data_IF_163929986006
#
_entry.id   IF_163929986006
#
_cell.length_a   1.000
_cell.length_b   1.000
_cell.length_c   1.000
_cell.angle_alpha   90.00
_cell.angle_beta   90.00
_cell.angle_gamma   90.00
#
_symmetry.space_group_name_H-M   'P 1'
#
loop_
_entity.id
_entity.type
_entity.pdbx_description
1 polymer ?
#
# COMPACT_ATOMS: atom_id res chain seq x y z
N UNK A 1 -41.14 -10.32 -71.31
CA UNK A 1 -41.89 -11.22 -70.70
C UNK A 1 -40.94 -11.80 -69.71
N UNK A 2 -41.24 -12.02 -68.61
CA UNK A 2 -40.54 -12.56 -67.22
C UNK A 2 -39.12 -12.92 -66.96
N UNK A 3 -38.37 -12.75 -66.20
CA UNK A 3 -37.91 -13.19 -65.03
C UNK A 3 -36.50 -13.77 -65.04
N UNK A 4 -35.41 -13.21 -64.21
CA UNK A 4 -34.88 -13.98 -63.13
C UNK A 4 -33.33 -13.72 -63.12
N UNK A 5 -33.48 -13.34 -61.37
CA UNK A 5 -32.37 -13.20 -61.07
C UNK A 5 -30.80 -14.01 -61.40
N UNK A 6 -29.61 -13.56 -60.73
CA UNK A 6 -28.93 -14.59 -59.90
C UNK A 6 -28.10 -13.46 -58.89
N UNK A 7 -27.89 -13.64 -57.51
CA UNK A 7 -27.47 -13.00 -56.49
C UNK A 7 -26.35 -13.97 -56.60
N UNK A 8 -25.15 -13.08 -55.57
CA UNK A 8 -24.24 -13.50 -54.79
C UNK A 8 -22.58 -12.75 -55.23
N UNK A 9 -21.90 -12.45 -53.93
CA UNK A 9 -21.84 -12.78 -52.66
C UNK A 9 -21.09 -11.95 -51.88
N UNK A 10 -20.90 -11.02 -51.27
CA UNK A 10 -19.74 -9.84 -50.25
C UNK A 10 -19.37 -11.43 -49.12
N UNK A 11 -18.13 -11.26 -49.57
CA UNK A 11 -17.28 -12.34 -48.72
C UNK A 11 -16.38 -10.93 -47.58
N UNK A 12 -16.87 -10.69 -46.38
CA UNK A 12 -15.77 -10.11 -45.54
C UNK A 12 -14.95 -11.02 -45.02
N UNK A 13 -14.03 -11.10 -45.35
CA UNK A 13 -12.83 -11.42 -44.91
C UNK A 13 -12.60 -10.81 -43.07
N UNK A 14 -13.03 -11.78 -41.87
CA UNK A 14 -12.59 -11.50 -40.35
C UNK A 14 -11.16 -11.75 -40.55
N UNK A 15 -10.18 -10.74 -40.22
CA UNK A 15 -8.86 -11.36 -39.94
C UNK A 15 -8.60 -11.66 -38.20
N UNK A 16 -8.85 -12.67 -38.11
CA UNK A 16 -8.02 -13.11 -36.55
C UNK A 16 -6.73 -12.64 -36.11
N UNK A 17 -6.98 -11.33 -34.89
CA UNK A 17 -5.98 -11.33 -34.41
C UNK A 17 -5.61 -12.43 -33.83
N UNK A 18 -4.39 -13.08 -33.88
CA UNK A 18 -4.18 -13.87 -32.90
C UNK A 18 -2.81 -13.85 -32.55
N UNK A 19 -3.04 -12.96 -31.25
CA UNK A 19 -2.48 -12.10 -30.11
C UNK A 19 -1.50 -13.55 -29.94
N UNK A 20 -0.21 -13.60 -30.81
CA UNK A 20 0.86 -15.13 -30.16
C UNK A 20 1.68 -13.90 -29.34
N UNK A 21 2.30 -14.37 -28.26
CA UNK A 21 3.25 -13.03 -28.13
C UNK A 21 4.98 -13.26 -28.56
N UNK A 22 5.04 -12.06 -29.21
CA UNK A 22 6.73 -12.13 -29.91
C UNK A 22 7.98 -13.06 -29.11
N UNK A 23 8.06 -14.29 -29.44
CA UNK A 23 9.19 -14.94 -28.92
C UNK A 23 10.27 -14.82 -29.56
N UNK A 24 11.94 -14.39 -29.31
CA UNK A 24 12.90 -14.20 -30.17
C UNK A 24 13.19 -12.74 -30.36
N UNK A 25 13.25 -12.97 -31.50
CA UNK A 25 14.19 -11.85 -32.44
C UNK A 25 12.82 -10.68 -32.36
N UNK A 26 11.61 -10.85 -32.41
CA UNK A 26 11.13 -10.10 -32.31
C UNK A 26 10.78 -8.80 -30.92
N UNK A 27 11.09 -9.99 -29.84
CA UNK A 27 10.85 -9.06 -28.54
C UNK A 27 12.33 -8.12 -28.57
N UNK A 28 13.20 -8.39 -29.27
CA UNK A 28 14.44 -7.55 -29.10
C UNK A 28 14.06 -6.07 -29.64
N UNK A 29 13.39 -6.31 -31.03
CA UNK A 29 12.90 -5.15 -32.06
C UNK A 29 12.23 -4.37 -31.22
N UNK A 30 11.30 -4.87 -30.44
CA UNK A 30 10.39 -4.72 -30.04
C UNK A 30 10.93 -4.01 -28.75
N UNK A 31 11.57 -4.23 -28.05
CA UNK A 31 12.91 -3.73 -26.62
C UNK A 31 13.64 -2.76 -27.11
N UNK A 32 13.82 -2.66 -28.57
CA UNK A 32 14.74 -1.73 -28.94
C UNK A 32 14.15 -0.19 -29.31
N UNK A 33 12.57 -0.60 -30.10
CA UNK A 33 11.46 0.49 -29.98
C UNK A 33 10.86 1.09 -28.87
N UNK A 34 11.09 0.75 -27.51
CA UNK A 34 10.32 1.00 -26.14
C UNK A 34 11.74 1.49 -25.43
N UNK A 35 12.85 1.34 -26.05
CA UNK A 35 14.31 1.38 -25.60
C UNK A 35 14.94 3.01 -26.31
N UNK A 36 13.95 3.46 -27.25
CA UNK A 36 13.96 4.68 -27.85
C UNK A 36 13.03 5.33 -26.89
N UNK A 37 12.31 5.08 -25.94
CA UNK A 37 11.56 5.96 -24.95
C UNK A 37 12.27 6.33 -23.74
N UNK A 38 13.15 5.57 -23.34
CA UNK A 38 14.43 5.56 -22.62
C UNK A 38 14.96 6.55 -22.47
N UNK A 39 15.23 7.56 -21.64
CA UNK A 39 16.23 8.82 -22.23
C UNK A 39 17.56 8.33 -22.27
N UNK A 40 17.95 8.55 -23.38
CA UNK A 40 19.51 8.39 -24.19
C UNK A 40 19.79 9.11 -23.39
N UNK A 41 21.08 9.17 -22.25
CA UNK A 41 21.84 10.50 -21.39
C UNK A 41 23.25 11.04 -22.96
N UNK A 42 22.60 10.28 -23.72
CA UNK A 42 23.67 10.56 -25.29
C UNK A 42 23.43 11.38 -26.03
N UNK A 43 22.10 11.52 -25.88
CA UNK A 43 21.36 12.37 -26.68
C UNK A 43 21.38 13.94 -26.36
N UNK A 44 22.03 14.73 -27.06
CA UNK A 44 22.00 16.17 -26.66
C UNK A 44 20.57 16.83 -26.29
N UNK A 45 19.98 17.24 -24.84
CA UNK A 45 19.23 17.63 -24.83
C UNK A 45 19.69 19.23 -24.88
N UNK A 46 18.66 20.02 -25.82
CA UNK A 46 18.73 21.46 -26.04
C UNK A 46 18.17 22.18 -25.15
N UNK A 47 18.14 21.27 -23.62
CA UNK A 47 17.54 22.39 -23.16
C UNK A 47 18.38 22.15 -21.61
N UNK A 48 19.95 22.28 -22.30
CA UNK A 48 21.49 22.57 -21.01
C UNK A 48 21.30 23.88 -20.24
N UNK A 49 20.30 24.94 -20.34
CA UNK A 49 20.88 26.15 -19.56
C UNK A 49 19.99 25.77 -18.66
N UNK A 50 20.34 25.73 -16.87
CA UNK A 50 19.69 25.87 -15.91
C UNK A 50 18.67 27.25 -15.73
N UNK A 51 17.69 26.25 -14.95
CA UNK A 51 16.11 27.50 -15.14
C UNK A 51 16.65 28.79 -14.46
N UNK A 52 16.41 29.68 -15.03
CA UNK A 52 16.83 31.43 -14.20
C UNK A 52 16.18 31.16 -12.77
N UNK A 53 17.08 31.57 -12.05
CA UNK A 53 16.64 31.67 -10.69
C UNK A 53 15.78 33.09 -10.56
N UNK A 54 15.15 33.20 -9.46
CA UNK A 54 14.32 34.40 -9.15
C UNK A 54 13.96 34.21 -7.73
N UNK A 55 13.64 35.38 -7.24
CA UNK A 55 12.95 35.31 -5.80
C UNK A 55 11.69 35.95 -5.54
N UNK A 56 11.32 34.65 -5.00
CA UNK A 56 9.41 35.40 -4.65
C UNK A 56 9.11 36.48 -3.84
N UNK A 57 8.22 37.18 -4.49
CA UNK A 57 7.85 38.33 -3.62
C UNK A 57 7.51 38.10 -2.34
N UNK A 58 7.22 37.06 -1.73
CA UNK A 58 6.61 36.62 -0.70
C UNK A 58 6.88 35.72 0.08
N UNK A 59 7.31 35.09 1.42
CA UNK A 59 7.69 33.56 1.63
C UNK A 59 6.70 32.91 1.31
N UNK A 60 6.75 32.07 1.31
CA UNK A 60 5.49 30.75 1.09
C UNK A 60 5.13 29.81 2.15
N UNK A 61 3.88 30.72 2.48
CA UNK A 61 2.99 29.83 3.59
C UNK A 61 2.81 28.64 3.92
N UNK A 62 2.87 27.90 2.90
CA UNK A 62 2.46 26.51 2.40
C UNK A 62 3.83 25.56 2.29
N UNK A 63 4.93 26.17 2.60
CA UNK A 63 6.83 25.81 3.05
C UNK A 63 5.92 24.16 3.42
N UNK A 64 6.62 22.76 3.43
CA UNK A 64 6.69 22.18 4.37
C UNK A 64 7.65 22.09 5.97
N UNK A 65 7.36 21.40 6.85
CA UNK A 65 8.08 21.60 7.63
C UNK A 65 9.71 21.06 7.46
N UNK A 66 10.63 22.31 7.64
CA UNK A 66 12.24 21.61 7.52
C UNK A 66 12.41 20.97 8.68
N UNK A 67 13.81 20.06 8.44
CA UNK A 67 14.10 19.25 9.13
C UNK A 67 14.06 19.54 10.60
N UNK A 68 14.60 20.89 10.79
CA UNK A 68 15.10 21.56 12.00
C UNK A 68 13.27 21.72 12.57
N UNK A 69 12.58 22.16 12.40
CA UNK A 69 11.49 22.23 12.80
C UNK A 69 10.62 21.02 12.69
N UNK A 70 10.89 19.95 12.20
CA UNK A 70 10.60 18.27 12.25
C UNK A 70 11.06 17.49 13.72
N UNK A 71 12.13 18.01 13.86
CA UNK A 71 12.97 17.28 14.90
C UNK A 71 12.10 18.38 15.97
N UNK A 72 11.89 19.30 16.40
CA UNK A 72 11.79 20.02 17.29
C UNK A 72 10.24 19.60 17.26
N UNK A 73 9.40 19.18 16.77
CA UNK A 73 8.13 18.76 17.21
C UNK A 73 8.57 17.37 17.40
N UNK A 74 9.14 16.87 17.01
CA UNK A 74 9.24 15.42 17.43
C UNK A 74 9.86 15.01 18.89
N UNK A 75 10.40 16.24 19.14
CA UNK A 75 11.36 16.14 20.66
C UNK A 75 9.96 16.46 21.32
N UNK A 76 9.35 18.27 21.35
CA UNK A 76 7.92 18.13 21.82
C UNK A 76 6.81 17.32 22.45
N UNK A 77 6.89 16.43 21.06
CA UNK A 77 5.92 14.80 21.42
C UNK A 77 6.24 14.30 22.81
N UNK A 78 7.69 14.21 22.43
CA UNK A 78 8.20 12.73 23.25
C UNK A 78 8.49 13.11 24.76
N UNK A 79 8.62 14.70 24.96
CA UNK A 79 8.63 15.35 26.48
C UNK A 79 7.75 14.57 27.03
N UNK A 80 8.24 14.10 28.08
CA UNK A 80 7.65 13.35 29.87
C UNK A 80 6.18 14.50 29.72
N UNK A 81 6.43 15.99 29.79
CA UNK A 81 5.24 16.98 29.77
C UNK A 81 3.89 16.68 28.50
N UNK A 82 4.32 16.33 27.42
CA UNK A 82 3.11 16.41 26.68
C UNK A 82 2.16 15.24 27.26
N UNK A 83 2.41 14.13 27.91
CA UNK A 83 1.42 13.43 28.39
C UNK A 83 1.06 12.02 27.30
N UNK A 84 1.85 12.05 26.25
CA UNK A 84 1.64 11.18 25.03
C UNK A 84 1.89 9.75 25.90
N UNK A 85 3.12 9.85 25.96
CA UNK A 85 3.31 8.66 26.09
C UNK A 85 3.93 7.33 25.03
N UNK A 86 4.92 8.13 24.34
CA UNK A 86 5.25 7.87 23.34
C UNK A 86 6.30 6.83 23.18
N UNK A 87 6.20 5.37 22.45
CA UNK A 87 7.43 4.61 22.40
C UNK A 87 7.57 4.67 20.80
N UNK A 88 9.35 4.45 20.42
CA UNK A 88 10.05 4.96 19.03
C UNK A 88 9.07 4.07 18.59
N UNK A 89 8.44 4.65 17.06
CA UNK A 89 7.53 3.76 15.92
C UNK A 89 8.55 2.30 15.41
N UNK A 90 10.53 2.45 15.55
CA UNK A 90 10.91 0.71 15.77
C UNK A 90 10.55 0.07 16.13
N UNK A 91 10.40 0.39 18.09
CA UNK A 91 10.40 -0.27 19.19
C UNK A 91 8.55 -0.86 19.28
N UNK A 92 8.24 -0.17 18.60
CA UNK A 92 6.42 0.27 19.27
C UNK A 92 5.84 -1.49 18.46
N UNK A 93 4.57 -1.74 19.58
CA UNK A 93 3.95 -2.22 19.35
C UNK A 93 2.88 -2.10 19.47
N UNK A 94 1.47 -3.17 19.33
CA UNK A 94 -0.45 -2.24 18.70
C UNK A 94 -0.69 -2.02 20.05
N UNK A 95 -0.10 -2.21 21.26
CA UNK A 95 -0.44 -1.83 22.71
C UNK A 95 0.27 -0.28 23.04
N UNK A 96 1.16 0.32 22.43
CA UNK A 96 2.04 0.94 22.51
C UNK A 96 1.21 2.38 21.79
N UNK A 97 1.63 3.53 22.05
CA UNK A 97 1.27 5.27 21.55
C UNK A 97 2.62 5.37 20.72
N UNK A 98 2.63 5.40 19.20
CA UNK A 98 3.10 5.98 18.79
C UNK A 98 3.16 6.95 17.23
N UNK A 99 4.19 7.69 17.31
CA UNK A 99 4.26 8.76 16.08
C UNK A 99 3.99 8.07 14.88
N UNK A 100 2.54 8.39 14.26
CA UNK A 100 2.84 7.42 12.43
C UNK A 100 3.36 9.01 11.66
N UNK A 101 3.04 9.95 12.03
CA UNK A 101 3.34 11.22 10.54
C UNK A 101 3.30 12.48 11.06
N UNK A 102 4.23 13.22 10.96
CA UNK A 102 4.31 14.53 11.25
C UNK A 102 4.99 15.38 10.01
N UNK A 103 3.65 16.38 9.92
CA UNK A 103 4.12 17.47 8.30
C UNK A 103 3.42 18.24 8.77
N UNK A 104 3.05 19.53 7.95
CA UNK A 104 2.89 21.14 8.07
C UNK A 104 1.16 20.83 7.64
N UNK A 105 1.18 21.65 8.78
CA UNK A 105 -0.37 21.65 9.23
C UNK A 105 -0.54 22.93 8.63
N UNK A 106 -1.84 22.77 6.97
CA UNK A 106 -2.16 24.03 6.32
C UNK A 106 -2.71 25.19 6.67
N UNK A 107 -2.30 26.06 6.44
CA UNK A 107 -3.11 27.37 6.76
C UNK A 107 -3.93 27.88 6.36
N UNK A 108 -5.17 28.49 7.03
CA UNK A 108 -6.51 28.58 6.43
C UNK A 108 -6.78 29.67 5.06
N UNK A 109 -7.32 29.37 4.13
CA UNK A 109 -7.13 30.72 2.84
C UNK A 109 -7.73 31.71 3.43
N UNK A 110 -8.16 32.18 4.54
CA UNK A 110 -8.75 33.27 4.96
C UNK A 110 -7.28 34.11 5.84
N UNK A 111 -6.64 33.22 6.46
CA UNK A 111 -5.58 33.82 7.14
C UNK A 111 -4.36 34.37 6.45
N UNK A 112 -4.28 33.40 4.93
CA UNK A 112 -3.06 33.75 3.91
C UNK A 112 -3.70 34.76 3.04
N UNK A 113 -4.43 34.94 2.62
CA UNK A 113 -5.09 36.14 1.45
C UNK A 113 -4.65 37.38 2.16
N UNK A 114 -4.76 37.87 3.80
CA UNK A 114 -4.26 39.32 3.82
C UNK A 114 -2.86 39.09 3.88
N UNK A 115 -2.31 38.35 3.60
CA UNK A 115 -0.40 38.45 3.93
C UNK A 115 0.29 38.43 2.37
N UNK A 116 -0.55 37.66 0.92
CA UNK A 116 -0.07 37.75 -0.23
C UNK A 116 -0.60 38.90 -0.51
N UNK A 117 -1.96 39.16 -0.66
CA UNK A 117 -2.50 40.39 -1.14
C UNK A 117 -2.15 41.42 -0.61
N UNK A 118 -2.08 41.78 0.49
CA UNK A 118 -1.89 43.16 1.32
C UNK A 118 -0.44 42.72 2.06
N UNK A 119 -0.51 43.44 3.20
CA UNK A 119 0.78 43.83 4.12
C UNK A 119 0.53 43.62 5.44
N UNK A 120 -0.31 42.09 5.78
CA UNK A 120 -0.34 41.26 6.88
C UNK A 120 0.57 40.53 6.96
N UNK A 121 1.21 40.54 8.24
CA UNK A 121 2.26 39.35 8.70
C UNK A 121 1.91 38.14 8.21
N UNK A 122 3.21 37.20 8.23
CA UNK A 122 2.81 35.83 7.91
C UNK A 122 2.32 34.90 9.10
N UNK A 123 1.05 34.14 8.36
CA UNK A 123 0.66 33.55 9.12
C UNK A 123 1.56 32.45 10.25
N UNK A 124 0.79 32.58 11.20
CA UNK A 124 1.85 31.42 12.28
C UNK A 124 1.46 30.12 11.38
N UNK A 125 2.63 29.20 11.39
CA UNK A 125 3.05 27.66 10.79
C UNK A 125 2.59 26.94 12.22
N UNK A 126 2.01 25.86 12.26
CA UNK A 126 1.66 24.56 12.75
C UNK A 126 1.86 23.25 12.18
N UNK A 127 2.36 22.48 12.97
CA UNK A 127 2.62 20.98 12.61
C UNK A 127 1.19 20.20 12.76
N UNK A 128 1.08 19.41 12.32
CA UNK A 128 0.40 17.89 12.29
C UNK A 128 0.44 16.71 12.30
N UNK A 129 0.51 16.40 13.66
CA UNK A 129 1.18 14.81 14.07
C UNK A 129 -0.27 13.85 13.61
N UNK A 130 -0.07 12.58 13.55
CA UNK A 130 -0.69 11.34 13.69
C UNK A 130 -0.22 10.55 14.69
N UNK A 131 -1.15 10.38 15.34
CA UNK A 131 -0.33 9.15 16.62
C UNK A 131 -1.35 8.26 16.36
N UNK A 132 -0.90 7.10 16.63
CA UNK A 132 -1.55 5.45 16.77
C UNK A 132 -1.74 5.64 18.34
N UNK A 133 -2.60 5.77 19.12
CA UNK A 133 -2.65 5.58 20.68
C UNK A 133 -3.12 4.21 21.04
N UNK A 134 -2.46 3.00 21.16
CA UNK A 134 -2.76 1.54 20.75
C UNK A 134 -2.58 1.49 22.55
N UNK A 135 -1.90 2.22 23.52
CA UNK A 135 -2.16 2.11 24.81
C UNK A 135 -3.18 2.52 25.98
N UNK A 136 -4.35 3.05 25.10
CA UNK A 136 -5.22 3.21 25.42
C UNK A 136 -6.47 2.39 25.71
N UNK A 137 -7.29 2.13 26.63
CA UNK A 137 -8.58 1.46 26.94
C UNK A 137 -8.96 1.40 25.66
N UNK A 138 -10.02 2.42 25.34
CA UNK A 138 -9.93 2.71 23.42
C UNK A 138 -9.25 2.69 22.58
N UNK A 139 -8.45 2.41 22.38
CA UNK A 139 -7.17 2.63 21.17
C UNK A 139 -8.21 3.78 20.15
N UNK A 140 -7.17 4.29 19.42
CA UNK A 140 -7.81 5.30 18.21
C UNK A 140 -6.58 5.87 17.59
N UNK A 141 -6.85 6.60 16.74
CA UNK A 141 -5.74 7.03 15.53
C UNK A 141 -6.29 8.87 15.91
N UNK A 142 -5.28 9.13 16.80
CA UNK A 142 -5.74 10.34 16.88
C UNK A 142 -4.96 11.57 16.09
N UNK A 143 -5.05 12.63 15.67
CA UNK A 143 -4.36 13.69 15.02
C UNK A 143 -4.44 14.98 15.74
N UNK A 144 -3.31 15.95 15.79
CA UNK A 144 -3.00 16.78 16.74
C UNK A 144 -2.47 17.94 15.77
N UNK A 145 -2.67 19.11 16.22
CA UNK A 145 -2.24 20.75 15.55
C UNK A 145 -1.23 20.84 16.61
N UNK A 146 0.09 21.18 15.96
CA UNK A 146 0.90 21.91 16.93
C UNK A 146 1.76 22.63 16.88
N UNK A 147 1.49 23.76 17.82
CA UNK A 147 2.50 25.26 17.42
C UNK A 147 1.87 26.78 18.14
N UNK A 148 2.24 27.66 17.92
CA UNK A 148 2.64 28.11 17.00
C UNK A 148 4.57 27.71 16.55
N UNK A 149 4.95 27.30 15.43
CA UNK A 149 6.32 27.23 15.48
C UNK A 149 7.37 28.47 14.94
N UNK A 150 8.13 28.45 15.54
CA UNK A 150 8.81 27.69 15.78
C UNK A 150 8.72 26.95 17.64
N UNK A 151 9.21 25.78 17.38
CA UNK A 151 8.37 25.06 19.04
C UNK A 151 8.92 26.36 20.18
N UNK A 152 8.35 26.82 21.28
CA UNK A 152 8.24 27.43 22.24
C UNK A 152 7.76 27.33 23.07
N UNK A 153 7.76 28.12 24.54
CA UNK A 153 6.34 27.86 26.15
C UNK A 153 4.79 28.57 24.75
N UNK A 154 5.16 28.90 23.72
CA UNK A 154 3.80 29.47 23.00
C UNK A 154 3.11 27.88 22.70
N UNK A 155 3.90 27.28 22.29
CA UNK A 155 3.42 26.12 21.13
C UNK A 155 2.44 25.25 22.24
N UNK A 156 1.42 25.30 22.06
CA UNK A 156 0.45 24.13 22.46
C UNK A 156 0.02 22.72 21.52
N UNK A 157 -0.41 21.67 22.30
CA UNK A 157 -0.39 20.46 21.44
C UNK A 157 -2.27 20.29 21.64
N UNK A 158 -2.61 20.20 20.89
CA UNK A 158 -4.18 20.25 20.65
C UNK A 158 -4.66 19.42 19.56
N UNK A 159 -5.87 18.52 19.83
CA UNK A 159 -6.47 17.90 19.15
C UNK A 159 -6.92 18.18 18.06
N UNK A 160 -6.48 18.38 16.72
CA UNK A 160 -6.99 18.64 15.54
C UNK A 160 -8.21 17.91 15.24
N UNK A 161 -9.11 19.15 14.72
CA UNK A 161 -10.96 18.75 14.81
C UNK A 161 -11.51 19.66 13.28
N UNK A 162 -10.68 20.59 12.89
CA UNK A 162 -11.53 22.04 12.37
C UNK A 162 -11.62 21.46 10.79
N UNK A 163 -10.99 20.58 10.21
CA UNK A 163 -10.48 20.01 9.36
C UNK A 163 -11.49 19.24 8.48
N UNK A 164 -11.99 18.30 9.82
CA UNK A 164 -13.33 17.12 9.50
C UNK A 164 -14.18 17.26 9.72
N UNK A 165 -15.12 16.44 8.79
CA UNK A 165 -16.96 16.60 8.39
C UNK A 165 -17.81 15.20 9.53
N UNK A 166 -16.78 14.72 9.66
CA UNK A 166 -17.05 13.60 10.73
C UNK A 166 -17.48 12.97 12.14
N UNK A 167 -17.71 14.15 12.87
CA UNK A 167 -18.25 14.44 14.34
C UNK A 167 -17.43 13.62 15.06
N UNK A 168 -15.95 13.06 14.74
CA UNK A 168 -15.18 12.60 15.67
C UNK A 168 -13.83 13.46 15.38
N UNK A 169 -13.76 14.54 14.82
CA UNK A 169 -12.50 15.35 14.65
C UNK A 169 -11.02 14.73 13.61
N UNK A 170 -10.45 14.59 14.15
CA UNK A 170 -9.26 13.85 13.82
C UNK A 170 -8.84 12.57 14.41
N UNK A 171 -10.30 12.10 15.01
CA UNK A 171 -9.90 10.97 15.52
C UNK A 171 -10.59 10.04 14.25
N UNK A 172 -9.96 8.61 14.14
CA UNK A 172 -10.15 7.74 13.61
C UNK A 172 -9.87 6.44 14.41
N UNK A 173 -11.40 5.65 14.22
CA UNK A 173 -10.88 4.01 15.14
C UNK A 173 -9.80 3.12 14.53
N UNK A 174 -9.40 2.62 16.14
CA UNK A 174 -7.58 2.19 15.69
C UNK A 174 -7.72 1.03 14.46
N UNK A 175 -8.73 0.17 14.22
CA UNK A 175 -8.96 -1.01 13.17
C UNK A 175 -9.02 -0.28 11.77
N UNK A 176 -8.95 1.30 11.63
CA UNK A 176 -9.26 1.85 10.51
C UNK A 176 -7.89 2.35 10.37
N UNK A 177 -7.36 2.78 11.18
CA UNK A 177 -6.10 3.58 10.61
C UNK A 177 -5.35 2.39 9.44
N UNK A 178 -4.19 3.41 8.92
CA UNK A 178 -3.21 2.63 8.48
C UNK A 178 -2.62 1.55 8.96
N UNK A 179 -2.00 0.52 7.48
CA UNK A 179 -1.72 -0.58 8.17
C UNK A 179 -0.13 -0.74 7.96
N UNK A 180 0.57 -0.34 9.15
CA UNK A 180 1.55 -0.13 8.90
C UNK A 180 2.84 -0.91 9.36
N UNK A 181 3.97 -0.89 10.13
CA UNK A 181 5.34 -1.87 10.13
C UNK A 181 4.04 -2.60 11.18
N UNK A 182 4.39 -1.80 12.50
CA UNK A 182 4.02 -2.53 13.57
C UNK A 182 2.96 -3.46 13.47
N UNK A 183 1.63 -3.17 12.74
CA UNK A 183 0.50 -3.98 12.14
C UNK A 183 0.94 -5.26 11.49
N UNK A 184 2.26 -4.77 10.79
CA UNK A 184 1.94 -6.09 9.50
C UNK A 184 2.84 -6.69 10.56
N UNK A 185 4.17 -6.87 11.60
CA UNK A 185 5.11 -7.99 12.22
C UNK A 185 4.03 -8.00 13.23
N UNK A 186 2.69 -7.60 13.98
CA UNK A 186 1.90 -8.31 14.64
C UNK A 186 1.09 -9.46 13.64
N UNK A 187 0.81 -9.24 12.09
CA UNK A 187 0.21 -10.62 11.83
C UNK A 187 0.86 -11.55 11.15
N UNK A 188 2.37 -11.19 10.87
CA UNK A 188 3.08 -12.12 10.39
C UNK A 188 3.10 -13.36 10.82
N UNK A 189 3.48 -13.46 12.28
CA UNK A 189 3.55 -14.61 12.87
C UNK A 189 1.89 -15.72 12.62
N UNK A 190 1.05 -15.05 12.34
CA UNK A 190 -0.42 -15.72 12.28
C UNK A 190 -0.04 -16.49 11.27
N UNK A 191 0.86 -15.41 9.97
CA UNK A 191 0.80 -15.91 8.18
C UNK A 191 1.25 -17.13 8.29
N UNK A 192 2.44 -16.87 8.93
CA UNK A 192 3.27 -17.77 8.44
C UNK A 192 3.19 -18.98 9.59
N UNK A 193 2.82 -18.89 10.71
CA UNK A 193 2.25 -20.41 11.58
C UNK A 193 1.22 -21.36 10.21
N UNK A 194 0.15 -20.36 9.83
CA UNK A 194 -0.65 -20.89 8.89
C UNK A 194 -0.21 -21.66 7.77
N UNK A 195 0.97 -20.41 7.11
CA UNK A 195 1.09 -21.02 5.48
C UNK A 195 2.41 -21.99 5.65
N UNK A 196 2.58 -22.36 6.71
CA UNK A 196 3.71 -23.63 7.06
C UNK A 196 2.92 -24.45 7.27
N UNK A 197 2.00 -24.67 7.57
CA UNK A 197 0.45 -25.34 7.93
C UNK A 197 0.50 -26.29 6.67
N UNK A 198 0.66 -25.37 5.35
CA UNK A 198 0.09 -25.86 4.31
C UNK A 198 0.98 -25.74 3.64
N UNK A 199 2.23 -25.71 3.61
CA UNK A 199 3.64 -26.01 3.00
C UNK A 199 3.75 -26.63 1.85
N UNK A 200 3.40 -27.96 1.83
CA UNK A 200 2.92 -29.10 1.08
C UNK A 200 2.36 -29.07 -0.02
N UNK A 201 0.84 -28.09 0.35
CA UNK A 201 0.28 -28.31 -0.34
C UNK A 201 0.21 -27.15 -1.13
N UNK A 202 1.10 -25.90 -0.96
CA UNK A 202 1.58 -24.91 -1.73
C UNK A 202 2.19 -24.58 -2.46
N UNK A 203 3.54 -25.43 -2.02
CA UNK A 203 4.45 -25.92 -3.13
C UNK A 203 4.02 -26.75 -4.25
N UNK A 204 3.42 -27.76 -4.09
CA UNK A 204 2.55 -28.55 -4.81
C UNK A 204 2.08 -27.76 -5.90
N UNK A 205 1.43 -26.81 -5.98
CA UNK A 205 0.27 -25.65 -6.16
C UNK A 205 0.84 -24.63 -7.18
N UNK A 206 2.09 -24.12 -6.41
CA UNK A 206 2.72 -23.03 -6.77
C UNK A 206 4.44 -23.31 -7.34
N UNK A 207 4.30 -23.95 -7.88
CA UNK A 207 6.12 -24.42 -8.38
C UNK A 207 6.83 -24.43 -7.39
N UNK A 208 6.82 -25.07 -6.14
CA UNK A 208 7.55 -24.82 -4.39
C UNK A 208 7.35 -23.46 -4.25
N UNK A 209 6.19 -22.69 -4.25
CA UNK A 209 5.98 -21.79 -3.88
C UNK A 209 5.49 -21.84 -2.10
N UNK A 210 6.05 -20.87 -1.59
CA UNK A 210 6.16 -21.44 0.19
C UNK A 210 5.99 -19.41 1.22
N UNK A 211 5.62 -20.00 2.18
CA UNK A 211 5.62 -18.60 3.07
C UNK A 211 5.97 -19.34 4.38
N UNK A 212 6.72 -18.91 5.06
CA UNK A 212 7.31 -18.88 6.43
C UNK A 212 7.14 -18.19 7.40
N UNK A 213 7.10 -16.88 6.65
CA UNK A 213 7.50 -15.12 7.63
C UNK A 213 8.20 -14.46 6.57
N UNK A 214 7.92 -13.22 6.54
CA UNK A 214 8.59 -12.22 5.82
C UNK A 214 9.91 -12.34 6.32
N UNK A 215 10.43 -12.60 6.89
CA UNK A 215 12.01 -12.04 7.13
C UNK A 215 12.83 -13.79 7.29
N UNK A 216 11.77 -14.82 6.98
CA UNK A 216 12.50 -16.22 6.85
C UNK A 216 12.85 -16.92 5.25
N UNK A 217 14.20 -16.68 4.94
CA UNK A 217 14.99 -16.95 4.21
C UNK A 217 14.44 -18.00 2.92
N UNK A 218 13.68 -19.31 3.74
CA UNK A 218 12.82 -20.08 2.87
C UNK A 218 11.67 -19.49 2.51
N UNK A 219 11.31 -18.45 2.76
CA UNK A 219 9.97 -17.88 1.95
C UNK A 219 10.65 -17.45 0.88
N UNK A 220 9.52 -18.12 -0.30
CA UNK A 220 9.54 -17.34 -1.91
C UNK A 220 8.50 -17.21 -2.43
N UNK A 221 7.46 -16.75 -2.00
CA UNK A 221 6.12 -16.29 -2.18
C UNK A 221 6.53 -14.64 -1.19
N UNK A 222 6.14 -13.44 -1.99
CA UNK A 222 5.46 -12.63 -1.35
C UNK A 222 4.14 -12.19 -1.18
N UNK A 223 3.64 -11.46 -0.44
CA UNK A 223 2.86 -11.26 -0.06
C UNK A 223 2.09 -9.42 -0.17
N UNK A 224 0.86 -9.56 -0.99
CA UNK A 224 -0.39 -8.31 -0.42
C UNK A 224 -1.35 -8.28 -0.09
N UNK A 225 -2.20 -7.71 0.15
CA UNK A 225 -3.46 -7.14 1.07
C UNK A 225 -4.06 -6.13 0.02
N UNK A 226 -5.77 -6.69 0.09
CA UNK A 226 -6.79 -5.46 -0.31
C UNK A 226 -6.85 -4.23 0.74
N UNK A 227 -7.37 -3.28 0.54
CA UNK A 227 -8.17 -2.29 1.55
C UNK A 227 -9.09 -2.03 0.58
N UNK A 228 -10.30 -1.51 1.73
CA UNK A 228 -10.27 -1.44 2.94
C UNK A 228 -10.04 -2.67 4.03
N UNK A 229 -9.36 -2.21 5.50
CA UNK A 229 -9.32 -3.28 6.26
C UNK A 229 -10.51 -3.16 7.07
N UNK A 230 -11.17 -2.25 7.55
CA UNK A 230 -12.10 -1.97 8.62
C UNK A 230 -13.25 -1.78 7.60
N UNK A 231 -14.35 -1.68 8.13
CA UNK A 231 -15.52 -0.78 7.41
C UNK A 231 -16.06 0.42 8.26
N UNK A 232 -16.48 0.00 9.79
CA UNK A 232 -17.05 0.88 10.66
C UNK A 232 -15.82 0.88 11.56
N UNK A 233 -15.01 0.41 11.87
CA UNK A 233 -14.01 0.46 13.30
C UNK A 233 -13.73 -0.53 14.18
N UNK A 234 -14.53 -1.40 13.94
CA UNK A 234 -14.96 -2.48 14.77
C UNK A 234 -14.31 -3.47 15.02
N UNK A 235 -13.96 -4.02 13.91
CA UNK A 235 -13.71 -4.98 13.37
C UNK A 235 -12.31 -4.71 12.31
N UNK A 236 -11.24 -5.87 12.29
CA UNK A 236 -10.36 -5.02 10.99
C UNK A 236 -10.00 -6.91 10.40
N UNK A 237 -10.20 -7.21 9.10
CA UNK A 237 -10.19 -8.22 8.33
C UNK A 237 -9.06 -8.19 7.20
N UNK A 238 -8.35 -8.99 7.05
CA UNK A 238 -7.23 -8.81 5.72
C UNK A 238 -7.50 -9.72 5.05
N UNK A 239 -7.68 -9.49 3.41
CA UNK A 239 -7.48 -10.30 2.70
C UNK A 239 -6.11 -10.55 1.83
N UNK A 240 -5.30 -11.59 2.18
CA UNK A 240 -4.28 -11.62 1.85
C UNK A 240 -3.87 -12.46 0.04
N UNK A 241 -3.94 -11.83 -0.49
CA UNK A 241 -3.07 -12.58 -1.87
C UNK A 241 -1.37 -13.04 -1.90
N UNK A 242 -0.94 -13.73 -2.16
CA UNK A 242 -0.06 -14.21 -2.41
C UNK A 242 0.76 -13.62 -4.31
N UNK A 243 1.76 -13.93 -4.32
CA UNK A 243 2.85 -13.58 -5.29
C UNK A 243 4.13 -14.61 -5.47
N UNK A 244 4.10 -14.42 -6.66
CA UNK A 244 5.74 -15.03 -6.85
C UNK A 244 6.43 -13.55 -7.26
N UNK A 245 7.92 -13.64 -6.25
CA UNK A 245 8.61 -12.52 -6.15
C UNK A 245 9.00 -11.85 -7.33
N UNK A 246 9.71 -10.45 -7.32
CA UNK A 246 10.57 -10.21 -9.18
C UNK A 246 10.22 -8.57 -8.79
N UNK A 247 10.81 -7.66 -9.77
CA UNK A 247 10.15 -6.32 -9.75
C UNK A 247 8.92 -6.06 -10.02
N UNK A 248 8.05 -6.74 -11.10
CA UNK A 248 6.59 -6.99 -10.91
C UNK A 248 5.84 -8.04 -10.08
N UNK A 249 5.71 -7.91 -8.93
CA UNK A 249 4.88 -9.21 -8.29
C UNK A 249 3.40 -8.98 -8.40
N UNK A 250 3.17 -7.43 -8.55
CA UNK A 250 1.57 -7.65 -9.36
C UNK A 250 1.16 -8.05 -10.59
N UNK A 251 1.75 -8.62 -11.16
CA UNK A 251 1.43 -9.16 -12.53
C UNK A 251 1.96 -10.86 -12.72
N UNK A 252 1.99 -11.39 -11.10
CA UNK A 252 2.36 -12.41 -10.98
C UNK A 252 1.29 -13.25 -9.36
N UNK A 253 0.36 -12.59 -9.48
CA UNK A 253 -0.60 -12.64 -8.85
C UNK A 253 -1.25 -14.68 -8.53
N UNK A 254 -1.13 -15.09 -7.49
CA UNK A 254 -1.79 -16.69 -7.36
C UNK A 254 -3.07 -16.48 -7.16
N UNK A 255 -3.75 -17.06 -7.34
CA UNK A 255 -5.37 -17.08 -7.29
C UNK A 255 -5.54 -18.35 -5.60
N UNK A 256 -4.66 -17.69 -4.79
CA UNK A 256 -4.21 -17.97 -3.39
C UNK A 256 -4.95 -17.08 -2.48
N UNK A 257 -5.74 -16.78 -1.74
CA UNK A 257 -6.21 -15.84 -0.88
C UNK A 257 -6.32 -16.37 1.03
N UNK A 258 -5.24 -15.79 1.29
CA UNK A 258 -5.81 -15.98 3.25
C UNK A 258 -6.55 -15.08 3.80
N UNK A 259 -7.71 -15.52 4.20
CA UNK A 259 -9.11 -14.38 5.05
C UNK A 259 -8.06 -14.32 6.88
N UNK A 260 -8.06 -13.24 7.18
CA UNK A 260 -7.71 -13.67 8.85
C UNK A 260 -8.12 -12.47 9.71
N UNK A 261 -8.59 -12.55 10.80
CA UNK A 261 -9.37 -10.92 11.35
C UNK A 261 -8.08 -10.70 12.58
N UNK A 262 -7.44 -9.75 12.32
CA UNK A 262 -6.64 -8.73 12.93
C UNK A 262 -7.60 -8.25 13.84
N UNK A 263 -8.60 -7.93 14.70
CA UNK A 263 -9.21 -6.86 15.17
C UNK A 263 -8.22 -6.67 16.34
N UNK A 264 -8.55 -5.50 16.56
CA UNK A 264 -7.87 -5.03 18.26
C UNK A 264 -6.18 -5.01 18.43
N UNK A 265 -5.40 -4.79 19.41
CA UNK A 265 -4.16 -4.53 19.83
C UNK A 265 -3.81 -5.73 20.26
N UNK A 266 -4.66 -6.81 20.28
CA UNK A 266 -3.69 -8.33 20.69
C UNK A 266 -3.88 -8.97 20.21
N UNK A 267 -2.16 -9.42 19.03
CA UNK A 267 -2.15 -10.43 17.90
C UNK A 267 -2.54 -11.82 18.25
N UNK A 268 -2.64 -11.78 19.58
CA UNK A 268 -3.13 -13.50 20.78
C UNK A 268 -4.43 -13.77 19.89
N UNK A 269 -4.93 -12.98 19.37
CA UNK A 269 -6.93 -13.19 19.33
C UNK A 269 -6.89 -13.18 17.67
N UNK A 270 -5.54 -13.14 17.29
CA UNK A 270 -5.95 -13.21 15.33
C UNK A 270 -6.46 -14.13 15.43
N UNK A 271 -6.80 -14.63 14.34
CA UNK A 271 -7.60 -16.24 13.42
C UNK A 271 -7.79 -16.03 12.22
N UNK A 272 -7.69 -17.06 12.16
CA UNK A 272 -7.45 -17.46 10.57
C UNK A 272 -9.39 -17.45 10.24
N UNK A 273 -9.84 -16.86 9.15
CA UNK A 273 -11.15 -17.09 8.80
C UNK A 273 -11.34 -18.13 7.66
N UNK A 274 -10.62 -18.25 6.49
CA UNK A 274 -10.60 -19.52 5.83
C UNK A 274 -9.25 -18.76 4.47
N UNK A 275 -9.95 -19.69 3.56
CA UNK A 275 -8.79 -19.52 2.50
C UNK A 275 -10.17 -19.15 1.47
N UNK A 276 -9.57 -18.49 0.40
CA UNK A 276 -10.35 -17.86 -0.56
C UNK A 276 -9.42 -18.81 -2.33
N UNK A 277 -9.64 -19.47 -3.30
CA UNK A 277 -8.93 -20.12 -4.28
C UNK A 277 -10.25 -20.57 -5.55
N UNK A 278 -10.10 -20.43 -6.38
CA UNK A 278 -10.93 -20.77 -7.77
C UNK A 278 -12.49 -20.00 -7.22
N UNK A 279 -12.41 -18.98 -6.77
CA UNK A 279 -13.68 -18.26 -6.42
C UNK A 279 -15.33 -19.42 -5.74
N UNK A 280 -13.96 -20.07 -4.79
CA UNK A 280 -14.56 -20.66 -3.41
C UNK A 280 -13.92 -20.03 -2.25
N UNK A 281 -14.41 -20.06 -1.55
CA UNK A 281 -14.13 -19.93 -0.17
C UNK A 281 -14.25 -21.47 1.13
N UNK A 282 -13.24 -21.32 1.23
CA UNK A 282 -12.91 -22.73 2.47
C UNK A 282 -12.63 -22.58 3.99
N UNK A 283 -13.63 -23.08 4.79
CA UNK A 283 -13.31 -22.55 6.16
C UNK A 283 -11.77 -23.59 6.51
N UNK A 284 -11.81 -23.11 7.87
CA UNK A 284 -10.31 -23.63 8.17
C UNK A 284 -9.95 -25.01 8.23
N UNK A 285 -11.19 -25.68 8.49
CA UNK A 285 -10.95 -27.38 8.19
C UNK A 285 -11.40 -28.12 7.46
N UNK A 286 -11.24 -27.69 6.25
CA UNK A 286 -11.56 -28.31 5.12
C UNK A 286 -10.54 -28.32 3.96
N UNK A 287 -9.51 -27.03 3.99
CA UNK A 287 -8.41 -27.20 2.92
C UNK A 287 -7.45 -28.39 2.52
N UNK A 288 -7.00 -29.14 3.73
CA UNK A 288 -6.18 -29.97 3.89
C UNK A 288 -7.10 -31.19 3.15
N UNK A 289 -8.35 -31.56 3.65
CA UNK A 289 -9.45 -32.49 3.28
C UNK A 289 -9.40 -32.24 1.78
N UNK A 290 -9.87 -31.72 1.40
CA UNK A 290 -10.24 -31.37 0.37
C UNK A 290 -9.23 -31.14 -0.74
N UNK A 291 -7.93 -30.72 -0.52
CA UNK A 291 -7.05 -31.16 -1.50
C UNK A 291 -6.37 -32.10 -1.79
N UNK A 292 -5.72 -32.84 -0.56
CA UNK A 292 -6.22 -34.29 -0.17
C UNK A 292 -7.01 -35.49 -1.19
N UNK A 293 -8.45 -34.78 -1.33
CA UNK A 293 -9.36 -35.61 -1.91
C UNK A 293 -9.70 -35.33 -3.27
N UNK A 294 -9.30 -34.04 -3.26
CA UNK A 294 -10.07 -33.37 -5.02
C UNK A 294 -8.90 -33.27 -5.78
N UNK A 295 -9.34 -34.00 -6.60
CA UNK A 295 -7.89 -33.42 -7.94
C UNK A 295 -8.58 -32.21 -8.41
N UNK A 296 -8.30 -30.85 -7.08
CA UNK A 296 -8.10 -29.74 -8.19
C UNK A 296 -7.59 -29.45 -9.50
N UNK A 297 -8.00 -28.98 -9.95
CA UNK A 297 -7.59 -28.74 -11.61
C UNK A 297 -6.39 -27.88 -11.48
N UNK A 298 -5.01 -28.26 -11.45
CA UNK A 298 -3.98 -27.67 -11.47
C UNK A 298 -4.05 -26.80 -12.62
N UNK A 299 -4.32 -25.54 -12.77
CA UNK A 299 -4.42 -24.43 -13.87
C UNK A 299 -2.22 -24.87 -14.19
N UNK A 300 -2.48 -25.44 -15.19
CA UNK A 300 -0.72 -25.04 -15.43
C UNK A 300 -0.91 -23.74 -15.72
N UNK A 301 0.29 -22.86 -15.25
CA UNK A 301 0.72 -21.68 -15.88
C UNK A 301 1.15 -22.18 -16.36
N UNK A 302 0.62 -22.13 -18.02
CA UNK A 302 1.95 -22.72 -19.20
C UNK A 302 2.49 -21.36 -19.45
N UNK A 303 3.80 -21.23 -18.56
CA UNK A 303 4.76 -20.31 -19.06
C UNK A 303 4.93 -21.11 -20.32
N UNK A 304 5.16 -20.40 -21.16
CA UNK A 304 5.60 -20.70 -22.65
C UNK A 304 6.75 -21.18 -23.18
N UNK A 305 7.06 -23.23 -22.90
CA UNK A 305 7.81 -23.32 -23.86
C UNK A 305 9.18 -23.63 -23.17
N UNK A 306 9.52 -24.65 -22.85
CA UNK A 306 10.64 -25.69 -23.01
C UNK A 306 10.37 -26.73 -24.06
N UNK A 307 10.83 -26.35 -25.71
CA UNK A 307 10.94 -27.34 -26.95
C UNK A 307 12.59 -28.10 -26.74
N UNK A 308 12.71 -29.21 -26.14
CA UNK A 308 13.49 -30.39 -26.07
C UNK A 308 13.54 -30.71 -27.78
N UNK A 309 14.34 -30.52 -27.92
CA UNK A 309 15.15 -31.31 -29.77
C UNK A 309 16.21 -31.72 -28.89
N UNK A 310 16.00 -33.28 -29.25
CA UNK A 310 16.65 -34.09 -29.26
C UNK A 310 17.31 -34.31 -31.21
N UNK A 311 18.30 -34.91 -30.98
CA UNK A 311 19.18 -35.16 -32.72
C UNK A 311 18.55 -36.38 -32.71
#
# INVERSE_FOLDING_TARGET
MRCSFLTSAVLLGTVSSSAVPFLGYDRRVVRDYFDKRTDNGTAYSCLTEAATTTVAPKLNPWAPLTPEENLAVWTLLHSPTSGLNLTDPNEAVLTDNYVFWIDALHTNKSEVLPYIDGDAAMPAKYARAIIFEGGKAEPDSQEYMIGPLPVSSETVIEKLDYLYNGGAGGSVPYNARYFDGPRSSATDPLIASIMSNISDITAALFQGGVYYGSSDERSNLSLTSGTPLSFDGTSAFRNIMFRFPGPATYMTPLDFYLLIDCTGTDPSLYSLKGFVTNEKFYPTTVLGQKFCNAKLPKRRTTILGNAVLGG
#
